data_IF_154785644252
#
_entry.id   IF_154785644252
#
_cell.length_a   1.000
_cell.length_b   1.000
_cell.length_c   1.000
_cell.angle_alpha   90.00
_cell.angle_beta   90.00
_cell.angle_gamma   90.00
#
_symmetry.space_group_name_H-M   'P 1'
#
loop_
_entity.id
_entity.type
_entity.pdbx_description
1 polymer ?
#
# COMPACT_ATOMS: atom_id res chain seq x y z
N UNK A 1 -13.91 -21.95 -2.36
CA UNK A 1 -13.42 -20.50 -2.37
C UNK A 1 -14.00 -19.40 -1.96
N UNK A 2 -13.66 -18.36 -0.61
CA UNK A 2 -14.38 -16.95 -0.12
C UNK A 2 -14.70 -16.55 -1.26
N UNK A 3 -15.85 -16.13 -1.20
CA UNK A 3 -16.19 -14.27 -2.12
C UNK A 3 -15.22 -13.59 -2.47
N UNK A 4 -14.56 -13.38 -1.18
CA UNK A 4 -13.56 -12.56 -1.14
C UNK A 4 -11.62 -12.86 -1.53
N UNK A 5 -11.49 -14.31 -1.44
CA UNK A 5 -10.82 -14.50 -2.05
C UNK A 5 -10.94 -14.79 -3.82
N UNK A 6 -11.87 -15.05 -4.20
CA UNK A 6 -12.10 -14.98 -6.11
C UNK A 6 -11.91 -13.12 -6.13
N UNK A 7 -12.49 -12.26 -5.84
CA UNK A 7 -12.62 -10.88 -6.19
C UNK A 7 -11.31 -10.75 -6.05
N UNK A 8 -10.39 -10.66 -4.94
CA UNK A 8 -9.04 -10.35 -4.73
C UNK A 8 -8.29 -11.04 -6.11
N UNK A 9 -8.44 -12.10 -5.88
CA UNK A 9 -7.53 -12.83 -7.35
C UNK A 9 -7.65 -12.66 -9.03
N UNK A 10 -9.05 -12.23 -9.08
CA UNK A 10 -9.68 -11.64 -9.76
C UNK A 10 -9.35 -10.55 -10.58
N UNK A 11 -8.60 -9.31 -9.11
CA UNK A 11 -8.43 -7.93 -9.14
C UNK A 11 -6.97 -8.07 -9.40
N UNK A 12 -6.32 -8.95 -8.76
CA UNK A 12 -4.57 -9.20 -9.34
C UNK A 12 -4.51 -9.81 -10.70
N UNK A 13 -5.27 -10.42 -11.08
CA UNK A 13 -5.04 -11.78 -12.75
C UNK A 13 -5.29 -10.13 -13.32
N UNK A 14 -6.10 -9.01 -13.78
CA UNK A 14 -6.45 -8.36 -14.22
C UNK A 14 -5.11 -7.48 -14.37
N UNK A 15 -4.25 -7.51 -13.82
CA UNK A 15 -2.80 -6.57 -13.41
C UNK A 15 -2.08 -7.95 -14.20
N UNK A 16 -2.19 -9.02 -14.30
CA UNK A 16 -1.37 -10.20 -14.77
C UNK A 16 -0.19 -10.37 -13.45
N UNK A 17 -1.00 -10.92 -12.42
CA UNK A 17 -0.47 -11.06 -10.91
C UNK A 17 -1.16 -12.40 -10.55
N UNK A 18 -0.26 -13.48 -10.05
CA UNK A 18 -0.71 -14.60 -10.01
C UNK A 18 -0.84 -14.51 -7.97
N UNK A 19 -1.44 -14.86 -7.59
CA UNK A 19 -1.48 -15.64 -5.72
C UNK A 19 -0.77 -16.41 -6.14
N UNK A 20 0.24 -16.60 -5.41
CA UNK A 20 1.43 -18.10 -5.03
C UNK A 20 1.67 -18.22 -6.36
N UNK A 21 2.38 -17.80 -7.47
CA UNK A 21 3.05 -17.68 -8.93
C UNK A 21 4.16 -17.91 -8.41
N UNK A 22 4.71 -18.32 -9.12
CA UNK A 22 6.14 -18.49 -9.63
C UNK A 22 7.03 -17.37 -9.96
N UNK A 23 6.29 -16.36 -10.29
CA UNK A 23 7.20 -15.08 -11.19
C UNK A 23 7.71 -14.10 -9.99
N UNK A 24 8.68 -13.86 -9.82
CA UNK A 24 9.29 -12.54 -9.39
C UNK A 24 8.58 -11.48 -8.39
N UNK A 25 7.65 -11.04 -9.93
CA UNK A 25 6.17 -9.88 -9.02
C UNK A 25 5.07 -10.76 -8.70
N UNK A 26 5.33 -12.08 -8.60
CA UNK A 26 3.92 -12.99 -7.87
C UNK A 26 3.86 -12.74 -6.42
N UNK A 27 2.78 -12.74 -6.05
CA UNK A 27 2.62 -12.43 -4.23
C UNK A 27 2.52 -13.46 -3.92
N UNK A 28 3.34 -14.26 -2.68
CA UNK A 28 3.20 -15.19 -1.77
C UNK A 28 2.23 -14.92 -0.64
N UNK A 29 0.95 -15.60 -0.16
CA UNK A 29 0.19 -14.99 0.32
C UNK A 29 -0.30 -16.40 1.91
N UNK A 30 0.31 -15.85 2.68
CA UNK A 30 0.59 -16.50 3.93
C UNK A 30 -0.63 -16.54 4.98
N UNK A 31 -1.16 -15.72 4.72
CA UNK A 31 -2.78 -15.70 5.79
C UNK A 31 -4.23 -15.14 4.73
N UNK A 32 -4.83 -16.21 5.59
CA UNK A 32 -6.22 -15.95 4.42
C UNK A 32 -6.80 -14.80 4.81
N UNK A 33 -6.84 -13.67 6.21
CA UNK A 33 -7.04 -12.84 6.53
C UNK A 33 -6.98 -11.68 5.51
N UNK A 34 -5.94 -12.13 4.53
CA UNK A 34 -5.78 -11.40 3.61
C UNK A 34 -6.82 -10.58 2.51
N UNK A 35 -7.61 -11.68 2.61
CA UNK A 35 -8.69 -10.92 1.23
C UNK A 35 -9.31 -10.26 1.72
N UNK A 36 -9.76 -10.44 3.32
CA UNK A 36 -10.86 -9.66 3.67
C UNK A 36 -10.40 -8.42 4.01
N UNK A 37 -9.51 -8.03 4.32
CA UNK A 37 -8.50 -6.82 4.86
C UNK A 37 -8.23 -6.04 3.92
N UNK A 38 -7.66 -6.74 2.43
CA UNK A 38 -7.11 -5.89 1.08
C UNK A 38 -8.87 -5.11 0.52
N UNK A 39 -9.88 -6.39 0.14
CA UNK A 39 -11.02 -6.01 -0.27
C UNK A 39 -11.55 -4.52 0.54
N UNK A 40 -11.81 -4.20 1.73
CA UNK A 40 -11.99 -3.66 2.81
C UNK A 40 -11.44 -1.91 2.83
N UNK A 41 -10.14 -2.37 3.15
CA UNK A 41 -9.02 -1.02 3.37
C UNK A 41 -8.36 -1.04 2.28
N UNK A 42 -8.84 -1.72 0.85
CA UNK A 42 -8.13 -1.33 -0.38
C UNK A 42 -6.51 -1.05 0.14
N UNK A 43 -5.65 0.11 -1.19
CA UNK A 43 -4.23 0.07 -0.80
C UNK A 43 -3.95 0.10 0.28
N UNK A 44 -3.73 0.99 1.11
CA UNK A 44 -3.85 1.13 2.48
C UNK A 44 -3.44 -0.64 3.12
N UNK A 45 -4.31 -1.00 2.85
CA UNK A 45 -4.34 -2.39 3.64
C UNK A 45 -3.44 -3.44 3.05
N UNK A 46 -3.50 -3.23 1.66
CA UNK A 46 -2.48 -4.07 1.07
C UNK A 46 -1.05 -4.15 1.41
N UNK A 47 -0.72 -2.74 1.67
CA UNK A 47 0.66 -2.02 2.41
C UNK A 47 0.79 -2.94 3.98
N UNK A 48 0.08 -2.13 4.76
CA UNK A 48 0.04 -2.73 5.43
C UNK A 48 -0.25 -3.91 6.21
N UNK A 49 -0.71 -4.82 5.31
CA UNK A 49 -0.75 -6.46 5.20
C UNK A 49 0.32 -6.75 4.64
N UNK A 50 1.67 -6.55 3.95
CA UNK A 50 2.72 -6.73 3.66
C UNK A 50 3.70 -6.45 4.90
N UNK A 51 3.82 -5.30 5.86
CA UNK A 51 4.52 -4.53 6.58
C UNK A 51 3.82 -5.94 8.06
N UNK A 52 2.70 -6.27 7.83
CA UNK A 52 2.41 -7.48 8.81
C UNK A 52 2.54 -8.79 8.63
N UNK A 53 3.49 -9.21 7.30
CA UNK A 53 4.23 -10.09 6.91
C UNK A 53 3.11 -11.34 6.40
N UNK A 54 1.78 -11.43 6.28
CA UNK A 54 0.83 -11.67 5.59
C UNK A 54 0.90 -12.01 4.07
N UNK A 55 1.49 -11.66 3.01
CA UNK A 55 2.29 -11.83 2.18
C UNK A 55 3.43 -10.89 1.62
N UNK A 56 4.30 -11.67 0.68
CA UNK A 56 5.54 -11.06 0.42
C UNK A 56 5.41 -11.42 -1.37
N UNK A 57 7.14 -10.66 -1.53
CA UNK A 57 7.34 -10.21 -3.19
C UNK A 57 8.51 -10.43 -3.51
N UNK A 58 9.25 -11.08 -4.16
CA UNK A 58 10.67 -10.71 -4.54
C UNK A 58 11.16 -9.95 -5.27
N UNK A 59 9.86 -9.25 -6.16
CA UNK A 59 10.24 -7.82 -6.88
C UNK A 59 9.37 -7.34 -6.73
N UNK A 60 8.88 -6.51 -5.41
CA UNK A 60 7.97 -5.27 -5.20
C UNK A 60 7.91 -4.32 -6.16
N UNK A 61 8.73 -3.54 -6.94
CA UNK A 61 9.13 -2.82 -7.86
C UNK A 61 8.92 -3.33 -9.37
N UNK A 62 8.75 -4.21 -9.46
CA UNK A 62 7.86 -5.07 -11.18
C UNK A 62 6.54 -4.74 -10.55
N UNK A 63 6.24 -5.72 -9.29
CA UNK A 63 4.98 -5.44 -8.77
C UNK A 63 4.25 -4.08 -8.88
N UNK A 64 4.82 -3.06 -8.47
CA UNK A 64 4.11 -1.94 -8.23
C UNK A 64 3.61 -1.53 -9.65
N UNK A 65 4.81 -1.30 -10.84
CA UNK A 65 4.87 -0.94 -12.33
C UNK A 65 2.91 -1.50 -12.52
N UNK A 66 3.48 -2.97 -12.52
CA UNK A 66 2.24 -4.37 -13.09
C UNK A 66 0.65 -3.09 -12.85
N UNK A 67 0.61 -3.38 -11.26
CA UNK A 67 -0.62 -2.45 -10.23
C UNK A 67 -1.26 -1.07 -11.15
N UNK A 68 0.13 -0.46 -11.10
CA UNK A 68 -0.34 1.21 -11.52
C UNK A 68 -0.09 1.16 -12.75
N UNK A 69 0.32 0.18 -14.28
CA UNK A 69 0.02 0.20 -15.70
C UNK A 69 -1.82 -0.38 -15.95
N UNK A 70 -2.28 -1.20 -14.79
CA UNK A 70 -3.54 -1.79 -14.71
C UNK A 70 -4.72 -0.76 -14.07
N UNK A 71 -4.11 0.52 -12.76
CA UNK A 71 -4.86 1.34 -12.74
C UNK A 71 -5.55 0.71 -11.84
N UNK A 72 -5.01 -0.19 -10.90
CA UNK A 72 -6.03 -0.88 -10.15
C UNK A 72 -6.38 -0.37 -8.88
N UNK A 73 -5.95 0.83 -8.73
CA UNK A 73 -5.83 1.88 -7.33
C UNK A 73 -7.27 2.48 -7.92
N UNK A 74 -7.92 2.67 -9.12
CA UNK A 74 -8.73 3.28 -9.99
C UNK A 74 -9.97 2.44 -9.55
N UNK A 75 -9.69 1.04 -10.22
CA UNK A 75 -10.96 0.07 -9.90
C UNK A 75 -11.43 0.03 -8.49
N UNK A 76 -10.33 -0.01 -7.75
CA UNK A 76 -10.81 -0.59 -6.10
C UNK A 76 -11.32 1.19 -5.67
N UNK A 77 -10.95 2.00 -5.95
CA UNK A 77 -11.42 3.58 -5.51
C UNK A 77 -13.26 3.51 -6.00
N UNK A 78 -13.56 3.04 -7.12
CA UNK A 78 -14.34 3.20 -8.13
C UNK A 78 -16.04 1.83 -7.27
N UNK A 79 -15.62 0.55 -6.55
CA UNK A 79 -15.57 -0.17 -6.08
C UNK A 79 -16.02 -0.30 -4.66
N UNK A 80 -15.13 0.62 -3.74
CA UNK A 80 -15.78 0.70 -2.25
C UNK A 80 -16.43 2.35 -1.96
N UNK A 81 -17.45 2.25 -1.72
CA UNK A 81 -18.54 3.26 -0.78
C UNK A 81 -17.86 3.95 0.66
N UNK A 82 -17.13 2.90 1.34
CA UNK A 82 -16.62 3.64 2.55
C UNK A 82 -15.53 4.82 2.03
N UNK A 83 -14.98 4.86 0.86
CA UNK A 83 -13.93 5.74 0.16
C UNK A 83 -14.60 7.56 0.39
N UNK A 84 -16.15 7.29 -0.25
CA UNK A 84 -16.71 8.63 -0.02
C UNK A 84 -17.36 9.15 1.45
N UNK A 85 -17.29 7.86 2.30
CA UNK A 85 -17.42 8.46 3.50
C UNK A 85 -15.86 9.12 4.53
N UNK A 86 -14.81 8.28 3.90
CA UNK A 86 -13.19 9.10 4.29
C UNK A 86 -13.03 9.99 3.80
N UNK A 87 -13.42 10.08 2.53
CA UNK A 87 -13.11 11.75 1.79
C UNK A 87 -13.94 12.50 2.36
N UNK A 88 -15.27 12.66 2.86
CA UNK A 88 -16.63 13.28 4.22
C UNK A 88 -15.92 13.75 5.22
N UNK A 89 -15.44 12.80 5.28
CA UNK A 89 -14.81 12.96 7.09
C UNK A 89 -13.74 13.76 6.90
N UNK A 90 -12.52 13.74 6.32
CA UNK A 90 -11.56 14.34 5.77
C UNK A 90 -11.43 16.08 5.80
N UNK A 91 -12.61 16.05 4.42
CA UNK A 91 -12.95 16.94 4.27
C UNK A 91 -13.86 18.01 5.76
N UNK A 92 -14.62 17.17 6.34
CA UNK A 92 -15.43 18.33 7.43
C UNK A 92 -14.45 18.27 8.93
N UNK A 93 -13.62 17.72 8.53
CA UNK A 93 -12.61 17.43 10.01
C UNK A 93 -10.97 17.19 9.92
N UNK A 94 -10.81 18.68 9.47
CA UNK A 94 -9.08 18.66 8.94
C UNK A 94 -8.40 18.37 10.25
N UNK A 95 -7.50 17.74 10.29
CA UNK A 95 -7.06 17.22 11.66
C UNK A 95 -5.11 17.93 11.71
N UNK A 96 -4.94 18.47 10.32
CA UNK A 96 -3.59 18.90 10.44
C UNK A 96 -3.63 20.48 11.33
N UNK A 97 -3.40 20.56 12.27
CA UNK A 97 -3.19 21.76 13.23
C UNK A 97 -1.91 21.95 13.34
N UNK A 98 -1.53 23.24 13.42
CA UNK A 98 -0.18 23.14 13.68
C UNK A 98 0.28 22.69 14.93
N UNK A 99 -0.50 22.39 16.20
CA UNK A 99 -0.44 22.58 16.89
C UNK A 99 -0.04 20.90 17.79
N UNK A 100 -0.42 20.24 16.57
CA UNK A 100 -0.26 18.63 16.46
C UNK A 100 0.87 18.77 15.56
N UNK A 101 1.77 19.52 14.56
CA UNK A 101 2.72 19.15 13.56
C UNK A 101 3.63 18.45 14.23
N UNK A 102 4.13 18.83 16.01
CA UNK A 102 5.08 18.74 15.88
C UNK A 102 4.96 16.74 16.78
N UNK A 103 3.76 16.55 17.29
CA UNK A 103 3.71 15.17 17.28
C UNK A 103 3.61 14.28 16.59
N UNK A 104 3.12 14.55 14.94
CA UNK A 104 3.25 14.24 14.29
C UNK A 104 4.46 13.99 13.43
N UNK A 105 5.09 14.91 13.59
CA UNK A 105 6.45 15.06 13.31
C UNK A 105 7.47 13.94 13.83
N UNK A 106 7.34 13.78 15.33
CA UNK A 106 7.98 12.70 16.31
C UNK A 106 7.34 11.32 15.74
N UNK A 107 6.14 11.12 15.62
CA UNK A 107 5.84 9.81 15.31
C UNK A 107 6.26 9.52 14.38
N UNK A 108 6.33 9.88 12.56
CA UNK A 108 6.36 10.07 11.50
C UNK A 108 7.94 10.10 10.79
N UNK A 109 8.63 10.91 11.17
CA UNK A 109 9.88 11.36 11.11
C UNK A 109 11.46 11.65 12.17
N UNK A 110 11.08 10.74 13.18
CA UNK A 110 12.47 11.10 14.28
C UNK A 110 12.87 9.18 13.82
N UNK A 111 13.37 9.47 12.44
CA UNK A 111 14.19 8.70 11.63
C UNK A 111 15.55 9.31 11.97
N UNK A 112 16.32 9.23 12.55
CA UNK A 112 17.82 10.02 12.21
C UNK A 112 18.29 10.21 11.15
N UNK A 113 19.31 11.14 10.76
CA UNK A 113 20.08 11.54 10.07
C UNK A 113 20.78 10.14 9.64
N UNK A 114 21.40 9.57 10.34
CA UNK A 114 22.06 7.88 10.27
C UNK A 114 21.64 7.06 8.69
N UNK A 115 20.23 7.21 8.92
CA UNK A 115 19.90 6.28 8.10
C UNK A 115 20.08 7.03 6.76
N UNK A 116 19.55 8.31 6.68
CA UNK A 116 19.88 9.06 5.36
C UNK A 116 21.30 9.25 5.13
N UNK A 117 22.37 9.19 5.62
CA UNK A 117 23.35 9.11 5.45
C UNK A 117 24.30 8.35 4.74
N UNK A 118 23.05 6.93 5.19
CA UNK A 118 23.91 5.62 4.74
C UNK A 118 23.10 5.17 3.33
N UNK A 119 21.68 5.58 3.15
CA UNK A 119 21.17 5.76 1.96
C UNK A 119 21.53 6.57 0.92
N UNK A 120 21.85 8.31 1.07
CA UNK A 120 21.84 9.08 -0.04
C UNK A 120 23.42 8.86 -0.56
N UNK A 121 23.29 9.79 -1.63
CA UNK A 121 24.98 10.55 -1.85
C UNK A 121 25.28 11.34 -1.13
N UNK A 122 27.04 11.53 -1.41
CA UNK A 122 27.44 12.30 -0.32
C UNK A 122 27.10 13.44 -0.12
N UNK A 123 25.69 13.91 -1.05
CA UNK A 123 25.47 15.18 -0.98
C UNK A 123 24.04 15.44 -0.31
N UNK A 124 23.94 14.63 0.19
CA UNK A 124 22.32 14.28 0.87
C UNK A 124 21.50 14.86 0.15
N UNK A 125 21.51 14.54 -1.01
CA UNK A 125 20.08 14.76 -1.99
C UNK A 125 18.82 14.13 -1.69
N UNK A 126 18.05 14.12 -1.16
CA UNK A 126 16.58 13.25 -1.22
C UNK A 126 15.78 14.14 -2.03
N UNK A 127 16.18 13.86 -3.61
CA UNK A 127 15.22 14.30 -4.79
C UNK A 127 15.44 13.65 -6.03
N UNK A 128 15.04 13.06 -6.68
CA UNK A 128 15.39 12.95 -8.23
C UNK A 128 16.82 13.18 -8.34
N UNK A 129 17.51 12.54 -8.83
CA UNK A 129 19.12 12.91 -9.58
C UNK A 129 18.75 13.60 -10.71
#
# INVERSE_FOLDING_TARGET
MSKFKTTVTELLESADIKINGQRPYDIQVHNEDFYARVLSGGTLAFGESYMDGWWDCDALDQLAVRLLNAHLDKKVKATNPSILLTILRAYLFNSQSKGRAHMVGEKHYDTGNDLFSLMLDKRMNYSCA
#
